data_IF_464783588516
#
_entry.id   IF_464783588516
#
_cell.length_a   1.000
_cell.length_b   1.000
_cell.length_c   1.000
_cell.angle_alpha   90.00
_cell.angle_beta   90.00
_cell.angle_gamma   90.00
#
_symmetry.space_group_name_H-M   'P 1'
#
loop_
_entity.id
_entity.type
_entity.pdbx_description
1 polymer ?
#
# COMPACT_ATOMS: atom_id res chain seq x y z
N UNK A 1 6.95 -2.25 -1.74
CA UNK A 1 8.01 -1.72 -1.04
C UNK A 1 7.36 -1.74 0.04
N UNK A 2 7.95 -2.69 1.46
CA UNK A 2 7.62 -2.12 2.66
C UNK A 2 7.64 -0.93 3.42
N UNK A 3 6.65 0.28 3.84
CA UNK A 3 7.12 1.11 4.48
C UNK A 3 7.19 1.08 5.94
N UNK A 4 6.94 -0.01 6.25
CA UNK A 4 7.39 -0.62 8.13
C UNK A 4 7.55 -2.31 7.72
N UNK A 5 8.51 -2.50 8.96
CA UNK A 5 8.33 -3.72 9.48
C UNK A 5 7.72 -4.51 9.64
N UNK A 6 6.33 -4.56 10.10
CA UNK A 6 5.45 -5.29 10.26
C UNK A 6 4.38 -5.49 8.55
N UNK A 7 4.85 -4.58 7.69
CA UNK A 7 4.37 -4.96 6.57
C UNK A 7 4.63 -5.70 5.75
N UNK A 8 5.93 -6.31 6.08
CA UNK A 8 6.99 -7.00 5.01
C UNK A 8 6.79 -8.27 4.25
N UNK A 9 5.14 -9.07 4.63
CA UNK A 9 4.51 -10.26 4.18
C UNK A 9 3.17 -9.72 3.29
N UNK A 10 2.95 -9.05 3.39
CA UNK A 10 2.23 -7.71 2.08
C UNK A 10 2.73 -7.82 1.68
N UNK A 11 3.67 -6.24 1.33
CA UNK A 11 4.44 -6.11 0.06
C UNK A 11 5.04 -7.70 -0.78
N UNK A 12 5.71 -8.52 0.13
CA UNK A 12 6.14 -9.81 -0.55
C UNK A 12 4.95 -10.32 -1.59
N UNK A 13 3.84 -10.66 -0.69
CA UNK A 13 2.59 -11.25 -1.49
C UNK A 13 2.38 -10.43 -3.42
N UNK A 14 2.37 -9.21 -2.83
CA UNK A 14 2.30 -8.17 -4.13
C UNK A 14 3.17 -8.32 -4.84
N UNK A 15 4.50 -8.65 -4.24
CA UNK A 15 5.74 -8.08 -5.43
C UNK A 15 6.25 -9.54 -6.12
N UNK A 16 5.19 -10.65 -5.17
CA UNK A 16 5.15 -12.05 -5.78
C UNK A 16 4.15 -12.02 -7.18
N UNK A 17 3.09 -11.70 -6.61
CA UNK A 17 2.01 -11.23 -7.94
C UNK A 17 2.55 -10.29 -8.91
N UNK A 18 3.02 -9.60 -8.59
CA UNK A 18 3.70 -8.90 -9.47
C UNK A 18 5.07 -9.55 -10.58
N UNK A 19 5.51 -10.03 -10.29
CA UNK A 19 7.24 -10.82 -10.48
C UNK A 19 7.57 -9.87 -10.02
N UNK A 20 8.06 -8.55 -9.10
CA UNK A 20 8.66 -7.57 -9.10
C UNK A 20 9.38 -7.89 -7.66
N UNK A 21 10.74 -7.29 -7.35
CA UNK A 21 11.53 -7.35 -6.36
C UNK A 21 10.64 -6.91 -5.39
N UNK A 22 11.61 -7.17 -4.01
CA UNK A 22 10.96 -6.14 -3.15
C UNK A 22 11.64 -5.38 -2.03
N UNK A 23 11.58 -4.60 -1.53
CA UNK A 23 12.74 -3.49 -0.73
C UNK A 23 11.84 -3.10 0.56
N UNK A 24 12.55 -2.74 1.67
CA UNK A 24 11.83 -2.53 2.99
C UNK A 24 12.66 -1.31 3.33
N UNK A 25 11.88 -0.60 4.56
CA UNK A 25 12.51 0.61 4.78
C UNK A 25 12.06 0.13 6.46
N UNK A 26 13.53 0.22 6.71
CA UNK A 26 14.31 -0.21 8.40
C UNK A 26 14.16 1.26 8.97
N UNK A 27 13.90 1.35 9.86
CA UNK A 27 13.55 2.50 10.87
C UNK A 27 14.43 2.26 11.80
N UNK A 28 15.69 3.42 11.90
CA UNK A 28 16.68 2.60 13.05
C UNK A 28 15.86 3.57 14.63
N UNK A 29 15.77 2.61 15.87
CA UNK A 29 15.52 2.63 16.65
C UNK A 29 16.34 4.00 17.39
N UNK A 30 15.45 5.42 17.42
CA UNK A 30 16.06 6.78 18.01
C UNK A 30 14.77 7.15 18.28
N UNK A 31 14.92 7.76 19.74
CA UNK A 31 13.96 8.50 20.14
C UNK A 31 13.53 10.31 19.78
N UNK A 32 13.96 10.27 18.51
CA UNK A 32 13.73 11.63 18.28
C UNK A 32 12.71 11.07 17.06
N UNK A 33 11.89 12.34 16.95
CA UNK A 33 10.77 12.37 15.65
C UNK A 33 11.21 12.62 14.34
N UNK A 34 12.37 12.37 14.24
CA UNK A 34 13.40 12.20 13.07
C UNK A 34 13.67 10.82 12.58
N UNK A 35 13.05 9.82 12.82
CA UNK A 35 13.42 8.28 12.42
C UNK A 35 13.45 8.48 10.65
N UNK A 36 15.43 8.29 11.20
CA UNK A 36 16.59 7.92 9.86
C UNK A 36 16.00 6.74 9.05
N UNK A 37 15.76 6.65 8.40
CA UNK A 37 15.00 5.24 7.71
C UNK A 37 15.69 4.94 6.56
N UNK A 38 16.13 3.55 6.37
CA UNK A 38 17.02 3.06 5.58
C UNK A 38 16.51 1.66 4.61
N UNK A 39 16.55 2.05 3.16
CA UNK A 39 16.36 0.73 2.08
C UNK A 39 16.99 0.02 2.26
N UNK A 40 16.28 -1.85 2.56
CA UNK A 40 17.01 -2.97 2.54
C UNK A 40 16.50 -3.29 0.83
N UNK A 41 16.91 -3.37 -0.26
CA UNK A 41 16.84 -3.54 -1.13
C UNK A 41 17.53 -2.57 -2.18
N UNK A 42 16.97 -2.59 -3.28
CA UNK A 42 17.19 -1.38 -4.62
C UNK A 42 15.97 -0.40 -4.93
N UNK A 43 16.02 0.48 -4.81
CA UNK A 43 14.90 0.86 -5.52
C UNK A 43 15.22 2.22 -6.92
N UNK A 44 16.87 2.39 -6.41
CA UNK A 44 17.08 3.29 -7.57
C UNK A 44 16.82 3.19 -9.11
N UNK A 45 16.33 4.40 -9.64
CA UNK A 45 16.25 3.86 -11.26
C UNK A 45 14.73 3.01 -11.48
N UNK A 46 14.12 2.63 -10.31
CA UNK A 46 12.72 2.03 -10.42
C UNK A 46 11.36 2.64 -10.12
N UNK A 47 10.32 1.90 -10.56
CA UNK A 47 8.92 2.74 -10.16
C UNK A 47 8.82 1.82 -8.87
N UNK A 48 8.32 2.58 -7.88
CA UNK A 48 8.59 1.95 -6.42
C UNK A 48 6.53 2.04 -6.18
N UNK A 49 5.99 1.12 -5.20
CA UNK A 49 4.94 0.78 -5.01
C UNK A 49 4.58 0.75 -3.26
N UNK A 50 4.76 1.49 -2.87
CA UNK A 50 4.65 1.73 -1.36
C UNK A 50 2.91 1.39 -0.62
N UNK A 51 3.41 -0.21 0.13
CA UNK A 51 2.19 -1.05 0.32
C UNK A 51 1.88 -1.27 1.73
N UNK A 52 0.86 -0.80 2.01
CA UNK A 52 0.26 -1.22 3.24
C UNK A 52 -1.36 -1.39 3.67
N UNK A 53 -1.55 -1.63 5.18
CA UNK A 53 -2.98 -2.17 4.70
C UNK A 53 -4.04 -1.02 5.29
N UNK A 54 -3.61 -0.07 6.19
CA UNK A 54 -4.02 0.90 6.34
C UNK A 54 -3.61 2.48 6.33
N UNK A 55 -4.45 3.23 5.11
CA UNK A 55 -3.66 4.64 5.02
C UNK A 55 -5.01 5.94 6.73
N UNK A 56 -4.20 6.11 7.08
CA UNK A 56 -4.92 6.90 8.46
C UNK A 56 -4.66 8.07 8.40
N UNK A 57 -3.45 8.54 8.91
CA UNK A 57 -2.80 9.75 9.44
C UNK A 57 -2.02 10.41 7.87
N UNK A 58 -1.05 9.32 7.12
CA UNK A 58 -0.33 9.62 5.98
C UNK A 58 0.88 9.50 6.51
N UNK A 59 1.55 9.71 7.78
CA UNK A 59 2.76 9.95 7.77
C UNK A 59 3.86 8.83 7.92
N UNK A 60 2.93 7.53 7.38
CA UNK A 60 3.75 6.34 6.86
C UNK A 60 4.31 6.45 5.64
N UNK A 61 3.42 7.10 4.15
CA UNK A 61 3.15 7.12 3.35
C UNK A 61 4.01 8.29 2.97
N UNK A 62 4.19 9.54 3.60
CA UNK A 62 5.10 10.83 3.75
C UNK A 62 6.42 10.38 3.78
N UNK A 63 6.64 9.88 4.98
CA UNK A 63 8.04 9.61 5.47
C UNK A 63 8.65 8.07 4.25
N UNK A 64 7.68 7.53 4.37
CA UNK A 64 7.98 6.45 2.82
C UNK A 64 8.64 7.26 1.49
N UNK A 65 7.78 7.68 1.36
CA UNK A 65 8.06 8.00 -0.27
C UNK A 65 9.50 9.29 -0.55
N UNK A 66 9.45 9.92 0.38
CA UNK A 66 10.86 11.03 1.38
C UNK A 66 12.31 9.95 0.45
N UNK A 67 12.23 8.83 1.72
CA UNK A 67 13.01 7.76 1.68
C UNK A 67 13.31 7.05 0.16
N UNK A 68 12.27 6.62 -0.41
CA UNK A 68 12.32 6.12 -1.50
C UNK A 68 13.12 6.69 -2.93
N UNK A 69 12.25 8.34 -2.58
CA UNK A 69 12.75 9.39 -3.58
C UNK A 69 14.08 9.69 -3.26
N UNK A 70 14.79 9.38 -1.89
CA UNK A 70 16.13 9.85 -1.81
C UNK A 70 16.94 8.87 -2.05
N UNK A 71 16.42 7.91 -2.12
CA UNK A 71 16.84 6.54 -2.66
C UNK A 71 17.29 6.56 -4.40
N UNK A 72 16.27 7.34 -5.17
CA UNK A 72 16.11 7.50 -6.42
C UNK A 72 15.65 6.51 -7.06
N UNK A 73 14.33 6.49 -6.63
CA UNK A 73 13.04 5.93 -7.73
C UNK A 73 12.36 6.87 -8.67
N UNK A 74 12.43 6.57 -9.46
CA UNK A 74 12.06 7.21 -10.60
C UNK A 74 10.31 7.64 -10.56
N UNK A 75 9.23 6.69 -9.82
CA UNK A 75 7.80 7.42 -9.76
C UNK A 75 7.86 6.49 -8.38
N UNK A 76 7.05 7.39 -7.48
CA UNK A 76 6.39 6.40 -6.21
C UNK A 76 4.78 6.60 -6.46
N UNK A 77 4.55 4.92 -6.39
CA UNK A 77 2.56 4.92 -5.78
C UNK A 77 2.55 4.21 -4.63
N UNK A 78 1.36 4.53 -4.11
CA UNK A 78 1.14 4.08 -2.73
C UNK A 78 -0.06 3.06 -2.86
N UNK A 79 -0.29 2.04 -2.38
CA UNK A 79 -1.62 1.43 -1.99
C UNK A 79 -1.58 0.45 -0.59
N UNK A 80 -3.12 1.09 -0.44
CA UNK A 80 -3.67 0.21 1.18
C UNK A 80 -4.97 -0.17 0.60
N UNK A 81 -5.12 -1.29 1.48
CA UNK A 81 -6.96 -1.52 1.50
C UNK A 81 -7.97 -0.62 2.21
N UNK A 82 -7.40 -0.50 3.49
CA UNK A 82 -8.54 1.18 3.86
C UNK A 82 -7.74 2.50 3.68
N UNK A 83 -8.60 3.33 3.51
CA UNK A 83 -8.08 4.51 3.29
C UNK A 83 -9.31 5.74 4.00
N UNK A 84 -8.45 5.82 5.35
CA UNK A 84 -8.84 6.79 6.61
C UNK A 84 -9.20 8.22 6.73
N UNK A 85 -7.96 8.82 6.60
CA UNK A 85 -7.61 10.26 5.78
C UNK A 85 -7.94 10.99 7.19
N UNK A 86 -7.29 10.55 8.27
CA UNK A 86 -7.42 11.28 9.18
C UNK A 86 -6.73 12.33 9.40
N UNK A 87 -7.79 13.53 9.94
CA UNK A 87 -6.95 14.99 10.10
C UNK A 87 -6.35 15.65 9.24
N UNK A 88 -5.09 16.01 9.18
CA UNK A 88 -4.71 16.48 7.97
C UNK A 88 -3.68 15.87 6.86
N UNK A 89 -4.23 14.51 6.56
CA UNK A 89 -3.64 13.38 5.59
C UNK A 89 -3.96 13.86 4.34
N UNK A 90 -4.73 14.25 4.17
CA UNK A 90 -4.91 14.56 2.54
C UNK A 90 -3.78 15.07 2.12
N UNK A 91 -3.99 16.80 3.03
CA UNK A 91 -2.80 17.63 3.20
C UNK A 91 -1.50 17.65 2.82
N UNK A 92 -1.04 16.57 3.88
CA UNK A 92 0.15 15.75 4.11
C UNK A 92 1.02 14.83 2.45
N UNK A 93 -0.16 14.73 2.31
CA UNK A 93 -0.44 13.45 1.13
C UNK A 93 0.02 14.25 -0.61
N UNK A 94 -0.82 15.01 -0.24
CA UNK A 94 -0.43 16.12 -1.38
C UNK A 94 0.78 17.09 -1.31
N UNK A 95 1.84 16.95 -0.49
CA UNK A 95 3.04 17.44 -0.63
C UNK A 95 4.52 16.80 -1.01
N UNK A 96 3.32 15.33 -0.78
CA UNK A 96 4.30 14.43 -1.58
C UNK A 96 5.01 13.89 -2.69
N UNK A 97 5.86 13.41 -3.44
CA UNK A 97 5.95 12.65 -4.54
C UNK A 97 5.31 11.55 -4.91
N UNK A 98 4.32 10.99 -4.31
CA UNK A 98 3.39 9.78 -4.45
C UNK A 98 2.88 10.10 -5.76
N UNK A 99 2.67 9.93 -7.04
CA UNK A 99 1.91 9.92 -7.80
C UNK A 99 0.43 9.59 -8.12
N UNK A 100 0.20 8.57 -7.24
CA UNK A 100 -1.58 8.14 -6.77
C UNK A 100 -1.39 7.02 -5.75
N UNK A 101 -2.33 6.91 -5.17
CA UNK A 101 -2.54 6.93 -4.29
C UNK A 101 -3.65 5.81 -4.32
N UNK A 102 -3.71 4.04 -4.47
CA UNK A 102 -4.93 3.30 -4.33
C UNK A 102 -5.41 2.70 -2.84
N UNK A 103 -6.62 3.34 -3.10
CA UNK A 103 -7.30 2.22 -1.80
C UNK A 103 -8.50 1.94 -2.04
N UNK A 104 -9.38 1.10 -1.29
CA UNK A 104 -10.37 0.20 -1.68
C UNK A 104 -11.46 1.32 -1.02
N UNK A 105 -13.09 0.93 -1.17
CA UNK A 105 -13.85 1.58 -1.12
C UNK A 105 -14.75 1.11 0.20
N UNK A 106 -13.69 0.15 0.89
CA UNK A 106 -14.04 -0.36 2.02
C UNK A 106 -14.51 0.54 3.32
N UNK A 107 -14.13 1.50 3.54
CA UNK A 107 -14.41 2.45 4.62
C UNK A 107 -14.97 3.74 3.87
N UNK A 108 -16.17 4.11 4.35
CA UNK A 108 -17.10 4.83 3.74
C UNK A 108 -16.10 6.69 4.73
N UNK A 109 -15.07 7.08 4.14
CA UNK A 109 -14.42 8.33 4.44
C UNK A 109 -15.59 9.33 3.83
N UNK A 110 -15.21 10.16 5.25
CA UNK A 110 -16.20 11.76 5.17
C UNK A 110 -15.03 12.74 5.05
N UNK A 111 -13.93 12.41 5.58
CA UNK A 111 -12.24 12.84 5.43
C UNK A 111 -12.61 13.88 4.01
N UNK A 112 -11.49 14.81 3.83
CA UNK A 112 -10.84 15.26 2.52
C UNK A 112 -9.94 14.61 2.50
N UNK A 113 -9.80 13.59 0.86
CA UNK A 113 -9.15 13.10 0.42
C UNK A 113 -7.74 13.81 -0.17
N UNK A 114 -6.76 13.33 -1.13
CA UNK A 114 -5.82 13.57 -1.51
C UNK A 114 -6.08 14.00 -2.71
N UNK A 115 -5.46 14.71 -3.74
CA UNK A 115 -5.90 14.71 -5.31
C UNK A 115 -5.86 14.07 -6.03
N UNK A 116 -4.92 13.08 -5.88
CA UNK A 116 -4.10 11.74 -6.53
C UNK A 116 -4.88 10.81 -6.18
N UNK A 117 -5.51 10.51 -5.39
CA UNK A 117 -6.68 9.22 -4.79
C UNK A 117 -7.47 8.59 -6.36
N UNK A 118 -6.90 7.54 -6.18
CA UNK A 118 -8.31 6.30 -6.81
C UNK A 118 -8.62 5.42 -5.95
N UNK A 119 -10.40 4.94 -6.04
CA UNK A 119 -10.62 3.68 -5.10
C UNK A 119 -11.17 2.78 -6.18
N UNK A 120 -10.91 1.90 -5.55
CA UNK A 120 -10.81 0.27 -6.26
C UNK A 120 -12.13 -0.28 -5.12
N UNK A 121 -13.11 -0.63 -5.96
CA UNK A 121 -14.57 -1.41 -5.34
C UNK A 121 -13.94 -2.65 -5.07
N UNK A 122 -14.57 -3.10 -3.47
CA UNK A 122 -14.37 -4.33 -2.58
C UNK A 122 -15.31 -5.15 -3.18
N UNK A 123 -16.60 -4.48 -3.66
CA UNK A 123 -18.08 -4.85 -3.78
C UNK A 123 -18.23 -6.66 -4.17
N UNK A 124 -17.31 -6.66 -5.15
CA UNK A 124 -17.47 -8.02 -6.21
C UNK A 124 -16.97 -8.64 -5.30
N UNK A 125 -16.03 -8.82 -4.78
CA UNK A 125 -14.73 -9.46 -4.01
C UNK A 125 -16.09 -10.09 -2.28
N UNK A 126 -16.95 -9.03 -1.98
CA UNK A 126 -17.79 -8.85 -0.18
C UNK A 126 -19.09 -9.66 -1.06
N UNK A 127 -19.24 -9.59 -2.21
CA UNK A 127 -20.74 -10.09 -2.76
C UNK A 127 -19.95 -11.53 -2.90
N UNK A 128 -19.24 -11.89 -3.89
CA UNK A 128 -18.89 -13.14 -4.17
C UNK A 128 -18.53 -14.26 -2.59
N UNK A 129 -18.12 -13.56 -1.74
CA UNK A 129 -17.70 -14.06 -0.42
C UNK A 129 -19.11 -13.74 0.73
N UNK A 130 -20.56 -12.98 0.56
CA UNK A 130 -21.31 -13.72 0.60
C UNK A 130 -21.89 -14.66 -0.35
N UNK A 131 -22.36 -14.52 -1.32
CA UNK A 131 -22.59 -15.66 -1.75
C UNK A 131 -22.26 -17.03 -1.29
N UNK A 132 -21.09 -17.24 -1.34
CA UNK A 132 -20.21 -18.27 -0.77
C UNK A 132 -20.84 -19.23 0.61
N UNK A 133 -20.98 -18.23 1.09
CA UNK A 133 -21.17 -18.72 2.31
C UNK A 133 -22.76 -18.85 2.60
N UNK A 134 -23.91 -18.14 1.58
CA UNK A 134 -25.19 -18.61 1.32
C UNK A 134 -25.00 -19.64 1.12
N UNK A 135 -24.70 -20.11 -0.09
CA UNK A 135 -24.27 -21.46 -0.42
C UNK A 135 -23.62 -23.00 0.26
N UNK A 136 -23.30 -22.24 1.08
CA UNK A 136 -22.38 -23.71 1.74
C UNK A 136 -20.70 -23.78 1.56
N UNK A 137 -20.28 -22.79 0.39
CA UNK A 137 -19.15 -22.80 -0.28
C UNK A 137 -18.01 -22.54 0.20
N UNK A 138 -16.44 -22.90 0.25
CA UNK A 138 -15.67 -22.86 0.74
C UNK A 138 -15.01 -21.18 0.26
N UNK A 139 -14.32 -20.20 0.88
CA UNK A 139 -14.05 -18.78 1.08
C UNK A 139 -12.72 -19.13 0.95
N UNK A 140 -11.70 -20.46 1.07
CA UNK A 140 -10.41 -20.63 -0.01
C UNK A 140 -10.39 -20.30 -1.39
N UNK A 141 -10.97 -20.23 -2.15
CA UNK A 141 -10.63 -19.69 -3.33
C UNK A 141 -10.25 -18.16 -3.33
N UNK A 142 -10.81 -17.16 -2.69
CA UNK A 142 -10.52 -16.04 -2.91
C UNK A 142 -9.40 -15.62 -1.67
N UNK A 143 -8.62 -16.18 -0.80
CA UNK A 143 -7.64 -15.77 -0.70
C UNK A 143 -6.27 -16.51 -1.61
N UNK A 144 -6.44 -17.13 -3.15
CA UNK A 144 -5.33 -17.29 -3.57
C UNK A 144 -5.15 -16.01 -4.20
N UNK A 145 -3.98 -15.70 -4.02
CA UNK A 145 -2.98 -14.75 -5.62
C UNK A 145 -2.61 -15.68 -6.05
N UNK A 146 -3.39 -15.54 -7.28
CA UNK A 146 -3.10 -16.08 -8.94
C UNK A 146 -2.67 -15.06 -9.50
N UNK A 147 -1.91 -15.46 -10.20
CA UNK A 147 -1.07 -14.24 -11.23
C UNK A 147 -1.71 -14.77 -12.80
N UNK A 148 -2.75 -13.93 -12.97
CA UNK A 148 -3.48 -14.77 -14.53
C UNK A 148 -2.29 -14.83 -16.03
N UNK A 149 -1.30 -14.50 -15.50
CA UNK A 149 -0.17 -14.31 -16.50
C UNK A 149 0.57 -16.01 -16.32
N UNK A 150 0.10 -16.36 -15.36
CA UNK A 150 1.21 -17.89 -14.80
C UNK A 150 0.34 -18.70 -15.39
N UNK A 151 -0.91 -18.87 -15.88
CA UNK A 151 -1.51 -20.06 -16.20
C UNK A 151 -1.98 -20.17 -17.40
N UNK A 152 -1.13 -19.41 -18.05
CA UNK A 152 -0.89 -20.05 -19.66
C UNK A 152 0.72 -20.88 -20.11
#
# INVERSE_FOLDING_TARGET
VSPKNSGIKRARNIAEFLNAPIAIIDYAQDDSDRAEGYIIGDVAGKKAILVDDILNTGRTFSQASKIVEDGGATEIYAVASHGLFAGTAAQLLDETSIKEILVTDSVASKEQHPKNIAFLTASDLIADAIHRIQEHRPLSPLFKFTNPEKEN
#
